data_IF_584559565142
#
_entry.id   IF_584559565142
#
_cell.length_a   1.000
_cell.length_b   1.000
_cell.length_c   1.000
_cell.angle_alpha   90.00
_cell.angle_beta   90.00
_cell.angle_gamma   90.00
#
_symmetry.space_group_name_H-M   'P 1'
#
loop_
_entity.id
_entity.type
_entity.pdbx_description
1 polymer ?
#
# COMPACT_ATOMS: atom_id res chain seq x y z
N UNK A 1 32.78 11.05 14.57
CA UNK A 1 31.56 10.93 15.33
C UNK A 1 30.28 10.40 14.29
N UNK A 2 29.53 9.06 15.58
CA UNK A 2 28.06 8.80 14.18
C UNK A 2 27.41 9.43 14.17
N UNK A 3 27.13 9.44 12.90
CA UNK A 3 26.22 9.95 12.61
C UNK A 3 24.91 9.17 11.85
N UNK A 4 23.65 9.15 13.07
CA UNK A 4 21.97 8.65 12.77
C UNK A 4 21.51 8.89 11.04
N UNK A 5 21.37 7.51 10.75
CA UNK A 5 21.20 6.98 9.63
C UNK A 5 19.44 6.59 9.29
N UNK A 6 18.83 7.06 8.89
CA UNK A 6 16.84 6.89 8.72
C UNK A 6 16.68 6.48 7.25
N UNK A 7 16.81 5.21 7.13
CA UNK A 7 16.23 4.27 6.26
C UNK A 7 15.25 3.38 5.73
N UNK A 8 14.91 3.58 4.08
CA UNK A 8 13.62 2.65 4.14
C UNK A 8 13.84 1.25 4.44
N UNK A 9 12.98 0.08 4.82
CA UNK A 9 12.58 -1.22 4.70
C UNK A 9 13.59 -1.94 3.07
N UNK A 10 14.71 -2.62 3.92
CA UNK A 10 14.96 -3.49 3.33
C UNK A 10 16.68 -2.34 2.29
N UNK A 11 16.71 -1.40 2.77
CA UNK A 11 17.61 -0.61 1.86
C UNK A 11 19.22 -0.36 3.31
N UNK A 12 19.72 -0.92 2.42
CA UNK A 12 21.40 -0.71 3.46
C UNK A 12 21.96 0.54 3.20
N UNK A 13 22.03 1.30 4.13
CA UNK A 13 22.80 2.56 4.45
C UNK A 13 23.90 2.56 3.64
N UNK A 14 24.52 3.80 3.49
CA UNK A 14 26.23 3.54 3.18
C UNK A 14 26.51 3.97 4.13
N UNK A 15 27.99 3.19 4.90
CA UNK A 15 28.72 3.29 5.82
C UNK A 15 29.69 4.17 5.98
N UNK A 16 30.16 4.92 5.07
CA UNK A 16 30.72 6.04 4.41
C UNK A 16 30.05 7.33 5.10
N UNK A 17 28.68 7.22 4.78
CA UNK A 17 27.51 8.78 5.37
C UNK A 17 27.43 8.03 6.93
N UNK A 18 27.48 7.24 7.32
CA UNK A 18 27.11 6.55 8.60
C UNK A 18 28.48 7.45 9.71
N UNK A 19 29.85 7.84 9.05
CA UNK A 19 30.33 8.42 10.03
C UNK A 19 30.85 9.77 9.78
N UNK A 20 31.07 10.57 10.81
CA UNK A 20 31.69 12.44 10.01
C UNK A 20 33.39 12.08 10.33
N UNK A 21 33.65 11.98 9.09
CA UNK A 21 34.85 12.10 8.75
C UNK A 21 35.80 13.51 8.93
N UNK A 22 35.21 14.46 9.18
CA UNK A 22 35.75 15.75 9.77
C UNK A 22 37.14 15.88 10.39
N UNK A 23 37.83 16.27 10.12
CA UNK A 23 39.46 15.87 10.93
C UNK A 23 40.20 14.45 11.25
N UNK A 24 39.29 13.86 10.23
CA UNK A 24 40.54 12.22 9.96
C UNK A 24 41.12 12.43 8.98
N UNK A 25 42.03 11.66 9.59
CA UNK A 25 43.21 11.69 8.07
C UNK A 25 42.66 11.04 6.63
N UNK A 26 43.31 11.74 5.70
CA UNK A 26 42.91 11.81 4.58
C UNK A 26 43.39 10.26 4.26
N UNK A 27 42.58 9.31 2.90
CA UNK A 27 42.38 8.00 3.13
C UNK A 27 41.71 7.00 3.89
N UNK A 28 41.34 7.52 5.20
CA UNK A 28 40.23 6.66 5.95
C UNK A 28 39.52 6.46 5.56
N UNK A 29 39.21 4.91 5.97
CA UNK A 29 37.75 4.45 5.10
C UNK A 29 36.71 3.64 5.91
N UNK A 30 35.44 3.91 5.59
CA UNK A 30 34.39 3.39 6.44
C UNK A 30 33.72 2.47 5.99
N UNK A 31 33.75 0.83 6.26
CA UNK A 31 32.85 -0.21 6.13
C UNK A 31 31.86 -0.48 7.15
N UNK A 32 30.89 -1.21 7.20
CA UNK A 32 30.05 -2.12 8.01
C UNK A 32 31.17 -3.71 8.68
N UNK A 33 31.21 -3.96 9.94
CA UNK A 33 31.68 -4.48 10.95
C UNK A 33 30.71 -5.50 10.29
N UNK A 34 29.42 -5.76 10.59
CA UNK A 34 27.60 -6.17 9.92
C UNK A 34 27.27 -5.58 9.37
N UNK A 35 26.73 -5.72 8.21
CA UNK A 35 25.66 -4.78 7.85
C UNK A 35 24.49 -5.06 8.58
N UNK A 36 23.66 -3.41 8.52
CA UNK A 36 22.74 -3.46 9.61
C UNK A 36 21.52 -4.51 9.20
N UNK A 37 20.41 -4.25 9.87
CA UNK A 37 19.59 -5.74 9.67
C UNK A 37 18.60 -4.41 9.23
N UNK A 38 17.89 -4.66 8.27
CA UNK A 38 17.23 -3.28 7.77
C UNK A 38 15.66 -4.04 6.55
N UNK A 39 15.06 -5.20 7.45
CA UNK A 39 14.38 -6.37 7.10
C UNK A 39 13.04 -6.13 8.16
N UNK A 40 13.19 -5.49 9.31
CA UNK A 40 11.89 -5.27 9.97
C UNK A 40 12.00 -3.73 10.22
N UNK A 41 11.11 -3.08 10.72
CA UNK A 41 11.22 -1.48 10.89
C UNK A 41 11.65 -0.76 12.43
N UNK A 42 12.08 0.12 12.99
CA UNK A 42 12.06 0.74 13.96
C UNK A 42 14.06 0.52 14.68
N UNK A 43 14.89 0.24 15.76
CA UNK A 43 16.18 0.65 16.18
C UNK A 43 16.92 -0.21 15.86
N UNK A 44 17.73 -0.49 14.88
CA UNK A 44 18.50 -1.61 14.35
C UNK A 44 19.96 -1.25 14.69
N UNK A 45 20.83 -0.79 15.65
CA UNK A 45 22.05 -0.25 15.72
C UNK A 45 23.18 -0.82 15.38
N UNK A 46 24.16 -0.46 14.74
CA UNK A 46 24.84 -1.69 13.95
C UNK A 46 26.81 -0.80 14.09
N UNK A 47 27.59 -1.92 14.34
CA UNK A 47 28.87 -1.22 14.23
C UNK A 47 29.83 -0.94 12.81
N UNK A 48 30.11 0.46 13.14
CA UNK A 48 30.83 0.71 11.48
C UNK A 48 32.91 0.58 11.87
N UNK A 49 33.55 0.23 10.96
CA UNK A 49 34.80 0.23 11.37
C UNK A 49 35.49 1.25 10.67
N UNK A 50 36.16 2.09 11.40
CA UNK A 50 37.06 3.10 10.81
C UNK A 50 38.03 2.94 10.85
N UNK A 51 38.77 2.52 9.25
CA UNK A 51 40.28 2.06 8.91
C UNK A 51 41.08 3.45 8.61
N UNK A 52 41.95 3.64 9.26
CA UNK A 52 42.79 4.69 9.09
C UNK A 52 44.17 3.96 8.16
N UNK A 53 45.21 5.37 7.33
CA UNK A 53 45.89 4.79 6.39
C UNK A 53 47.06 4.19 7.07
N UNK A 54 47.53 3.97 8.13
CA UNK A 54 48.47 2.98 8.97
C UNK A 54 47.82 2.14 8.90
N UNK A 55 46.57 1.71 8.75
CA UNK A 55 45.96 0.12 8.95
C UNK A 55 45.29 -0.41 10.28
N UNK A 56 45.59 1.25 11.39
CA UNK A 56 44.44 0.72 12.25
C UNK A 56 43.13 0.68 12.32
N UNK A 57 42.10 0.43 13.56
CA UNK A 57 40.89 0.00 13.31
C UNK A 57 39.84 0.46 14.39
N UNK A 58 39.23 1.89 14.50
CA UNK A 58 38.49 2.06 15.09
C UNK A 58 36.75 1.82 14.79
N UNK A 59 36.34 1.38 15.92
CA UNK A 59 34.68 0.27 16.00
C UNK A 59 33.76 1.93 16.37
N UNK A 60 32.43 2.20 16.05
CA UNK A 60 32.14 3.18 16.06
C UNK A 60 30.29 2.36 16.24
N UNK A 61 29.85 2.49 17.02
CA UNK A 61 28.41 2.45 16.74
C UNK A 61 27.67 3.59 16.42
N UNK A 62 27.05 3.37 15.55
CA UNK A 62 26.01 3.50 14.79
C UNK A 62 24.63 3.65 14.50
N UNK A 63 23.51 4.33 15.10
CA UNK A 63 21.93 4.19 15.20
C UNK A 63 21.40 4.31 13.78
N UNK A 64 20.35 3.19 13.46
CA UNK A 64 20.12 3.17 12.68
C UNK A 64 18.42 2.98 12.91
N UNK A 65 17.92 3.55 12.44
CA UNK A 65 16.29 3.85 11.97
C UNK A 65 15.39 3.47 11.02
N UNK A 66 15.36 2.21 10.73
CA UNK A 66 14.29 1.83 9.69
C UNK A 66 12.69 2.14 9.67
N UNK A 67 12.07 2.74 8.63
CA UNK A 67 10.87 3.18 8.54
C UNK A 67 9.94 2.29 8.47
N UNK A 68 8.93 2.48 9.17
CA UNK A 68 7.50 1.34 8.37
C UNK A 68 7.22 1.35 7.00
N UNK A 69 6.81 0.51 6.60
CA UNK A 69 6.57 0.79 5.37
C UNK A 69 5.51 1.69 4.47
N UNK A 70 4.25 1.99 5.68
CA UNK A 70 3.36 3.06 5.60
C UNK A 70 3.88 4.55 5.45
N UNK A 71 5.08 4.29 5.72
CA UNK A 71 5.68 5.90 5.74
C UNK A 71 6.42 6.07 4.38
N UNK A 72 6.64 5.20 3.77
CA UNK A 72 7.62 5.19 2.66
C UNK A 72 6.84 5.26 1.04
N UNK A 73 5.24 4.48 1.13
CA UNK A 73 4.51 4.55 0.54
C UNK A 73 3.18 5.60 0.32
N UNK A 74 2.35 5.93 -0.57
CA UNK A 74 1.36 6.61 -0.56
C UNK A 74 0.06 5.94 -1.60
N UNK A 75 -0.48 4.70 -1.08
CA UNK A 75 -1.71 4.27 -1.81
C UNK A 75 -2.45 5.13 -2.26
N UNK A 76 -2.99 4.99 -3.65
CA UNK A 76 -4.42 5.82 -3.90
C UNK A 76 -5.58 4.76 -4.53
N UNK A 77 -6.28 5.20 -3.91
CA UNK A 77 -7.63 4.68 -4.66
C UNK A 77 -7.25 4.72 -6.56
N UNK A 78 -7.69 3.78 -7.05
CA UNK A 78 -8.07 3.55 -8.29
C UNK A 78 -8.61 4.37 -9.11
N UNK A 79 -7.98 4.87 -10.41
CA UNK A 79 -8.88 5.93 -11.13
C UNK A 79 -8.87 5.41 -12.68
N UNK A 80 -10.32 5.20 -13.50
CA UNK A 80 -11.18 5.39 -12.54
C UNK A 80 -11.35 4.34 -11.38
N UNK A 81 -12.86 4.30 -10.78
CA UNK A 81 -13.15 3.21 -9.73
C UNK A 81 -13.89 2.02 -10.40
N UNK A 82 -13.69 1.40 -9.70
CA UNK A 82 -14.37 -0.38 -10.17
C UNK A 82 -15.95 0.10 -10.05
N UNK A 83 -16.22 -0.34 -11.66
CA UNK A 83 -17.89 -0.49 -11.91
C UNK A 83 -18.29 -2.46 -11.48
N UNK A 84 -19.35 -2.31 -10.56
CA UNK A 84 -19.68 -3.41 -10.21
C UNK A 84 -21.33 -3.18 -10.46
N UNK A 85 -22.39 -4.88 -10.74
CA UNK A 85 -23.52 -5.10 -10.83
C UNK A 85 -24.03 -4.94 -9.64
N UNK A 86 -25.28 -4.62 -8.98
CA UNK A 86 -25.75 -5.11 -8.06
C UNK A 86 -26.22 -6.03 -7.59
N UNK A 87 -25.68 -6.29 -6.13
CA UNK A 87 -25.73 -7.43 -5.82
C UNK A 87 -24.00 -8.14 -5.68
N UNK A 88 -23.44 -7.91 -5.90
CA UNK A 88 -21.89 -8.28 -6.60
C UNK A 88 -20.89 -7.39 -5.67
N UNK A 89 -20.44 -7.96 -4.56
CA UNK A 89 -19.29 -7.20 -4.00
C UNK A 89 -17.91 -6.97 -5.10
N UNK A 90 -17.09 -6.20 -5.32
CA UNK A 90 -16.10 -5.78 -6.05
C UNK A 90 -15.06 -6.56 -5.02
N UNK A 91 -13.89 -6.77 -5.53
CA UNK A 91 -12.98 -7.05 -4.59
C UNK A 91 -11.49 -5.64 -4.06
N UNK A 92 -11.65 -5.82 -2.79
CA UNK A 92 -10.72 -4.56 -2.04
C UNK A 92 -9.55 -3.99 -2.93
N UNK A 93 -8.70 -5.34 -3.40
CA UNK A 93 -7.47 -4.86 -4.15
C UNK A 93 -7.92 -4.00 -5.37
N UNK A 94 -9.19 -4.53 -6.02
CA UNK A 94 -9.31 -3.94 -7.46
C UNK A 94 -9.71 -2.33 -7.15
N UNK A 95 -10.25 -1.99 -6.13
CA UNK A 95 -10.00 -0.65 -5.86
C UNK A 95 -8.62 0.39 -5.51
N UNK A 96 -8.20 -0.48 -5.25
CA UNK A 96 -6.49 0.48 -5.14
C UNK A 96 -5.81 0.51 -6.41
N UNK A 97 -5.00 1.73 -6.72
CA UNK A 97 -3.44 1.74 -7.22
C UNK A 97 -2.48 0.72 -6.53
N UNK A 98 -2.35 -0.26 -7.23
CA UNK A 98 -1.15 -1.05 -6.64
C UNK A 98 0.09 -1.23 -7.67
N UNK A 99 0.40 -0.20 -8.57
CA UNK A 99 1.27 0.23 -8.68
C UNK A 99 2.38 0.74 -7.96
N UNK A 100 3.64 -0.12 -7.56
CA UNK A 100 4.75 0.54 -6.95
C UNK A 100 4.71 0.25 -5.38
N UNK A 101 3.73 -0.65 -5.12
CA UNK A 101 3.88 -1.23 -3.81
C UNK A 101 4.36 -2.59 -3.60
N UNK A 102 4.83 -2.46 -2.40
CA UNK A 102 5.71 -3.89 -2.07
C UNK A 102 5.26 -5.06 -2.34
N UNK A 103 5.84 -6.18 -2.93
CA UNK A 103 5.27 -7.57 -3.06
C UNK A 103 4.50 -8.21 -2.16
N UNK A 104 3.55 -8.70 -1.85
CA UNK A 104 3.33 -8.85 -0.68
C UNK A 104 2.21 -8.63 0.29
N UNK A 105 2.06 -6.95 -0.16
CA UNK A 105 0.88 -6.34 0.30
C UNK A 105 -0.70 -6.99 0.15
N UNK A 106 -1.55 -7.05 1.04
CA UNK A 106 -3.07 -7.15 1.31
C UNK A 106 -3.79 -6.29 1.19
N UNK A 107 -4.97 -6.42 0.60
CA UNK A 107 -5.88 -5.81 1.02
C UNK A 107 -7.32 -6.12 1.59
N UNK A 108 -7.70 -5.44 2.35
CA UNK A 108 -9.30 -6.21 3.01
C UNK A 108 -10.23 -4.27 2.93
N UNK A 109 -11.64 -4.91 3.04
CA UNK A 109 -12.64 -4.26 2.99
C UNK A 109 -12.25 -3.70 4.85
N UNK A 110 -12.61 -2.83 5.15
CA UNK A 110 -13.59 -2.26 6.36
C UNK A 110 -14.70 -1.40 6.50
N UNK A 111 -14.88 -0.88 5.36
CA UNK A 111 -16.12 -0.56 4.91
C UNK A 111 -16.36 -0.94 3.70
N UNK A 112 -17.56 -1.71 3.02
CA UNK A 112 -17.86 -2.65 1.82
C UNK A 112 -18.75 -1.52 1.38
N UNK A 113 -18.46 -0.98 -0.08
CA UNK A 113 -19.73 -0.46 -0.73
C UNK A 113 -20.68 -0.88 -0.65
N UNK A 114 -21.81 -0.53 -0.68
CA UNK A 114 -23.40 -0.78 -0.64
C UNK A 114 -23.33 -1.10 -2.27
N UNK A 115 -23.70 -2.60 -2.23
CA UNK A 115 -24.04 -3.26 -3.74
C UNK A 115 -25.33 -3.68 -3.84
N UNK A 116 -26.52 -3.37 -2.86
CA UNK A 116 -27.51 -4.04 -2.50
C UNK A 116 -29.22 -3.17 -2.72
N UNK A 117 -28.55 -1.90 -2.66
CA UNK A 117 -29.06 -0.91 -2.12
C UNK A 117 -29.84 -0.25 -3.83
N UNK A 118 -29.95 1.01 -3.60
CA UNK A 118 -29.70 1.46 -5.25
C UNK A 118 -28.55 1.85 -6.03
N UNK A 119 -28.73 2.23 -7.25
CA UNK A 119 -27.38 2.29 -8.41
C UNK A 119 -26.71 3.30 -7.93
N UNK A 120 -25.59 3.73 -8.56
CA UNK A 120 -24.85 4.63 -8.64
C UNK A 120 -23.58 4.53 -7.55
N UNK A 121 -22.74 5.86 -7.27
CA UNK A 121 -21.60 5.87 -6.43
C UNK A 121 -21.47 5.52 -5.17
N UNK A 122 -20.55 4.38 -4.74
CA UNK A 122 -20.68 3.74 -3.71
C UNK A 122 -19.24 4.17 -3.01
N UNK A 123 -19.22 4.68 -1.58
CA UNK A 123 -18.12 5.02 -0.59
C UNK A 123 -17.63 3.56 -0.47
N UNK A 124 -16.52 3.34 -0.60
CA UNK A 124 -15.82 1.93 0.31
C UNK A 124 -14.94 2.79 1.46
N UNK A 125 -14.25 1.92 2.16
CA UNK A 125 -12.46 1.68 2.91
C UNK A 125 -11.88 0.65 2.75
N UNK A 126 -10.90 0.66 2.04
CA UNK A 126 -9.72 -0.40 2.36
C UNK A 126 -8.98 -0.27 2.96
N UNK A 127 -8.74 -1.34 4.19
CA UNK A 127 -7.09 -1.91 4.64
C UNK A 127 -6.01 -2.00 3.82
N UNK A 128 -4.96 -1.47 3.81
CA UNK A 128 -3.77 -2.05 3.31
C UNK A 128 -2.92 -2.72 4.10
N UNK A 129 -2.61 -3.64 4.19
CA UNK A 129 -0.69 -4.36 4.94
C UNK A 129 0.02 -4.30 4.11
N UNK A 130 0.58 -3.95 4.34
CA UNK A 130 1.81 -4.15 4.25
C UNK A 130 2.89 -5.32 4.88
N UNK A 131 4.42 -5.73 3.78
CA UNK A 131 5.07 -7.05 4.77
C UNK A 131 5.22 -7.32 5.31
N UNK A 132 5.56 -5.85 6.07
CA UNK A 132 5.97 -5.28 7.40
C UNK A 132 4.90 -5.11 8.77
N UNK A 133 3.92 -5.48 8.09
CA UNK A 133 2.90 -5.66 9.01
C UNK A 133 2.16 -4.45 9.42
N UNK A 134 2.57 -3.39 8.97
CA UNK A 134 2.04 -1.59 8.82
C UNK A 134 0.85 -0.93 7.95
N UNK A 135 0.05 -0.26 8.53
CA UNK A 135 -1.34 -0.82 7.47
C UNK A 135 -1.69 1.25 7.61
N UNK A 136 -2.45 0.62 6.32
CA UNK A 136 -3.30 2.47 6.27
C UNK A 136 -4.46 2.02 5.51
N UNK A 137 -5.43 2.93 5.70
CA UNK A 137 -7.12 3.17 5.04
C UNK A 137 -6.90 3.70 3.86
N UNK A 138 -7.43 3.67 2.79
CA UNK A 138 -7.90 4.49 1.74
C UNK A 138 -9.36 4.33 1.24
N UNK A 139 -9.63 5.53 1.53
CA UNK A 139 -11.26 5.83 0.65
C UNK A 139 -11.15 5.50 -0.51
N UNK A 140 -12.46 5.08 -0.53
CA UNK A 140 -12.57 4.73 -2.51
C UNK A 140 -13.94 4.99 -3.11
N UNK A 141 -14.42 4.87 -4.13
CA UNK A 141 -15.45 4.82 -4.52
C UNK A 141 -15.82 4.28 -5.60
N UNK A 142 -17.18 3.06 -5.78
CA UNK A 142 -17.17 2.32 -6.40
C UNK A 142 -18.49 2.67 -7.21
N UNK A 143 -18.85 2.05 -8.76
CA UNK A 143 -20.13 2.78 -9.45
C UNK A 143 -20.59 1.54 -9.51
N UNK A 144 -22.04 1.12 -8.90
CA UNK A 144 -23.12 0.20 -9.27
C UNK A 144 -24.05 0.35 -10.28
N UNK A 145 -23.86 -0.40 -11.15
CA UNK A 145 -25.05 -0.24 -12.41
C UNK A 145 -25.99 -0.33 -11.58
N UNK A 146 -27.49 0.24 -13.27
CA UNK A 146 -28.51 -0.08 -12.68
C UNK A 146 -29.09 -1.10 -13.69
N UNK A 147 -29.91 -2.19 -12.34
CA UNK A 147 -30.56 -3.90 -13.28
C UNK A 147 -31.20 -3.76 -14.58
N UNK A 148 -31.79 -1.94 -14.78
CA UNK A 148 -32.35 -2.20 -15.88
C UNK A 148 -31.42 -2.53 -17.54
N UNK A 149 -30.13 -2.26 -17.13
CA UNK A 149 -29.01 -2.46 -18.04
C UNK A 149 -28.58 -3.17 -18.41
N UNK A 150 -29.25 -4.20 -17.84
CA UNK A 150 -28.91 -5.35 -17.58
C UNK A 150 -30.00 -6.61 -18.16
N UNK A 151 -31.20 -6.03 -18.22
CA UNK A 151 -32.29 -6.81 -18.90
C UNK A 151 -32.68 -5.98 -19.57
N UNK A 152 -33.49 -6.37 -20.28
CA UNK A 152 -34.18 -6.09 -21.79
C UNK A 152 -36.00 -7.17 -21.94
N UNK A 153 -36.94 -6.05 -21.18
CA UNK A 153 -37.94 -7.13 -20.77
C UNK A 153 -38.66 -6.88 -22.08
N UNK A 154 -39.35 -8.24 -22.53
CA UNK A 154 -40.16 -8.30 -23.72
C UNK A 154 -41.81 -7.92 -23.71
N UNK A 155 -42.44 -7.60 -24.57
CA UNK A 155 -44.00 -7.36 -24.03
C UNK A 155 -44.71 -8.76 -24.40
N UNK A 156 -45.70 -8.71 -23.37
CA UNK A 156 -46.34 -10.26 -23.69
C UNK A 156 -47.61 -9.88 -23.91
N UNK A 157 -47.85 -10.71 -25.73
CA UNK A 157 -49.42 -10.05 -26.19
C UNK A 157 -50.36 -10.84 -25.36
N UNK A 158 -51.76 -10.17 -25.00
CA UNK A 158 -52.45 -10.95 -24.49
C UNK A 158 -53.84 -10.56 -25.37
N UNK A 159 -54.49 -11.29 -25.14
CA UNK A 159 -56.11 -11.15 -26.13
C UNK A 159 -57.30 -11.18 -24.39
N UNK A 160 -58.20 -10.12 -25.07
CA UNK A 160 -59.06 -10.20 -23.93
C UNK A 160 -60.22 -9.85 -24.59
N UNK A 161 -61.45 -10.69 -23.86
CA UNK A 161 -63.44 -10.12 -24.30
C UNK A 161 -63.11 -8.65 -24.04
N UNK A 162 -64.37 -8.24 -24.55
CA UNK A 162 -64.38 -6.73 -24.78
C UNK A 162 -64.92 -6.70 -23.36
N UNK A 163 -64.47 -5.24 -22.70
CA UNK A 163 -64.67 -4.64 -21.52
C UNK A 163 -64.14 -5.50 -20.44
N UNK A 164 -63.53 -5.90 -20.44
CA UNK A 164 -61.89 -6.49 -19.94
C UNK A 164 -61.18 -5.84 -19.62
N UNK A 165 -60.31 -5.24 -18.57
CA UNK A 165 -58.66 -5.20 -18.70
C UNK A 165 -57.68 -5.58 -18.40
N UNK A 166 -56.49 -6.06 -19.37
CA UNK A 166 -55.52 -6.93 -18.88
C UNK A 166 -55.03 -6.84 -17.98
N UNK A 167 -54.08 -7.77 -17.37
CA UNK A 167 -53.23 -7.93 -16.43
C UNK A 167 -52.30 -7.74 -16.64
N UNK A 168 -51.46 -6.37 -16.08
CA UNK A 168 -49.82 -6.24 -16.03
C UNK A 168 -49.03 -7.45 -15.48
N UNK A 169 -49.43 -8.03 -14.92
CA UNK A 169 -48.69 -9.37 -14.64
C UNK A 169 -47.94 -10.28 -15.55
#
# INVERSE_FOLDING_TARGET
QPKQQTVDNGTVPNAEDSVDKTGLPSGTKVTWKTNPDVSTPGSHPTVALVTYPDGTVDEVEVPITVKEQKDTYNPTAKQPGQTTKHGIDPSAEGSINTEGLPKGTTYKWVEKPDTNTTPGSKPGKVLITYPDNSTEEVTVTVEVTPQKDDYNPQPKPQTVDNGTVPNAE
#
